data_IF_197136927618
#
_entry.id   IF_197136927618
#
_cell.length_a   1.000
_cell.length_b   1.000
_cell.length_c   1.000
_cell.angle_alpha   90.00
_cell.angle_beta   90.00
_cell.angle_gamma   90.00
#
_symmetry.space_group_name_H-M   'P 1'
#
loop_
_entity.id
_entity.type
_entity.pdbx_description
1 polymer ?
#
# COMPACT_ATOMS: atom_id res chain seq x y z
N UNK A 1 52.70 -30.85 -116.48
CA UNK A 1 52.71 -31.18 -115.46
C UNK A 1 53.19 -30.68 -114.02
N UNK A 2 53.94 -29.81 -114.41
CA UNK A 2 54.68 -28.46 -113.05
C UNK A 2 53.32 -27.98 -112.44
N UNK A 3 52.19 -27.42 -114.06
CA UNK A 3 51.25 -26.12 -113.56
C UNK A 3 49.88 -27.03 -112.54
N UNK A 4 50.10 -28.26 -112.71
CA UNK A 4 49.08 -29.37 -112.13
C UNK A 4 49.30 -29.09 -110.49
N UNK A 5 50.69 -29.32 -110.61
CA UNK A 5 51.33 -30.20 -109.17
C UNK A 5 51.22 -28.76 -108.43
N UNK A 6 51.80 -27.33 -108.83
CA UNK A 6 51.62 -26.27 -108.09
C UNK A 6 50.40 -25.55 -108.30
N UNK A 7 49.06 -26.46 -108.60
CA UNK A 7 48.16 -25.96 -108.46
C UNK A 7 47.55 -26.91 -107.13
N UNK A 8 47.86 -27.99 -107.23
CA UNK A 8 47.41 -29.06 -105.80
C UNK A 8 48.24 -28.58 -104.67
N UNK A 9 49.36 -27.92 -105.08
CA UNK A 9 49.91 -27.51 -103.49
C UNK A 9 49.59 -25.96 -102.67
N UNK A 10 49.07 -25.30 -103.66
CA UNK A 10 48.43 -24.23 -103.51
C UNK A 10 46.72 -24.74 -102.78
N UNK A 11 46.37 -25.64 -103.19
CA UNK A 11 44.85 -25.88 -102.71
C UNK A 11 44.71 -26.61 -101.74
N UNK A 12 45.97 -27.53 -101.65
CA UNK A 12 46.29 -28.31 -100.40
C UNK A 12 47.10 -27.11 -98.68
N UNK A 13 47.54 -26.08 -99.70
CA UNK A 13 47.93 -25.50 -98.69
C UNK A 13 46.88 -24.38 -98.20
N UNK A 14 46.12 -23.76 -98.91
CA UNK A 14 44.93 -22.64 -98.51
C UNK A 14 43.99 -23.59 -97.44
N UNK A 15 43.74 -25.28 -98.08
CA UNK A 15 43.16 -26.30 -97.21
C UNK A 15 43.59 -26.31 -95.53
N UNK A 16 44.88 -26.57 -95.67
CA UNK A 16 45.88 -26.46 -94.00
C UNK A 16 45.44 -25.17 -93.47
N UNK A 17 45.51 -24.02 -94.15
CA UNK A 17 45.47 -22.95 -93.93
C UNK A 17 44.17 -22.69 -92.86
N UNK A 18 43.22 -22.73 -93.47
CA UNK A 18 41.59 -22.57 -93.42
C UNK A 18 41.92 -23.60 -92.06
N UNK A 19 41.87 -25.23 -92.63
CA UNK A 19 41.45 -26.06 -91.27
C UNK A 19 42.38 -25.26 -89.75
N UNK A 20 43.48 -24.88 -90.32
CA UNK A 20 44.50 -24.34 -88.96
C UNK A 20 43.51 -23.02 -88.16
N UNK A 21 42.99 -22.18 -89.41
CA UNK A 21 42.78 -20.95 -88.95
C UNK A 21 41.07 -21.00 -88.06
N UNK A 22 40.08 -22.17 -88.50
CA UNK A 22 38.78 -22.78 -87.75
C UNK A 22 39.45 -23.37 -86.62
N UNK A 23 40.63 -24.42 -86.22
CA UNK A 23 41.02 -24.81 -85.17
C UNK A 23 41.23 -23.59 -84.67
N UNK A 24 42.50 -22.61 -85.06
CA UNK A 24 42.58 -21.17 -83.82
C UNK A 24 40.94 -20.81 -83.06
N UNK A 25 40.42 -20.21 -84.28
CA UNK A 25 38.94 -19.73 -84.13
C UNK A 25 38.42 -20.40 -82.82
N UNK A 26 37.92 -21.66 -83.20
CA UNK A 26 37.73 -22.37 -82.11
C UNK A 26 38.17 -22.55 -80.67
N UNK A 27 39.48 -22.85 -80.78
CA UNK A 27 40.58 -22.42 -79.86
C UNK A 27 39.97 -20.98 -79.21
N UNK A 28 39.76 -19.66 -79.72
CA UNK A 28 40.09 -18.80 -78.76
C UNK A 28 38.59 -18.57 -78.15
N UNK A 29 37.34 -19.05 -78.87
CA UNK A 29 36.03 -18.85 -78.34
C UNK A 29 35.85 -20.03 -76.90
N UNK A 30 36.51 -21.53 -77.25
CA UNK A 30 36.60 -21.78 -75.86
C UNK A 30 37.36 -20.93 -74.77
N UNK A 31 38.37 -20.55 -74.92
CA UNK A 31 38.96 -19.80 -74.24
C UNK A 31 37.97 -18.63 -73.55
N UNK A 32 37.83 -17.80 -74.05
CA UNK A 32 36.75 -16.63 -74.10
C UNK A 32 35.66 -16.78 -73.31
N UNK A 33 34.73 -18.37 -73.54
CA UNK A 33 33.83 -18.53 -72.71
C UNK A 33 34.12 -19.47 -71.64
N UNK A 34 35.45 -19.81 -71.52
CA UNK A 34 36.36 -20.00 -69.85
C UNK A 34 36.51 -18.53 -68.90
N UNK A 35 37.23 -17.45 -69.61
CA UNK A 35 37.19 -16.74 -69.46
C UNK A 35 36.26 -15.78 -68.58
N UNK A 36 34.79 -15.69 -69.58
CA UNK A 36 33.75 -15.14 -69.69
C UNK A 36 32.85 -16.34 -67.88
N UNK A 37 33.26 -17.30 -67.85
CA UNK A 37 32.69 -18.05 -66.70
C UNK A 37 33.54 -17.67 -65.94
N UNK A 38 34.87 -17.49 -65.97
CA UNK A 38 35.70 -17.35 -64.34
C UNK A 38 35.27 -16.13 -63.81
N UNK A 39 34.77 -14.87 -64.49
CA UNK A 39 34.59 -14.41 -64.38
C UNK A 39 33.13 -13.51 -63.35
N UNK A 40 32.01 -14.57 -64.09
CA UNK A 40 30.73 -14.21 -63.70
C UNK A 40 31.14 -15.09 -62.34
N UNK A 41 31.83 -16.57 -62.14
CA UNK A 41 32.13 -17.17 -60.50
C UNK A 41 32.99 -16.23 -60.04
N UNK A 42 33.95 -15.49 -60.29
CA UNK A 42 34.76 -14.36 -59.29
C UNK A 42 33.85 -13.23 -58.60
N UNK A 43 32.64 -12.98 -59.67
CA UNK A 43 31.81 -11.84 -59.47
C UNK A 43 30.64 -12.71 -57.90
N UNK A 44 30.23 -13.62 -58.29
CA UNK A 44 29.19 -14.34 -57.37
C UNK A 44 30.27 -14.71 -56.15
N UNK A 45 31.59 -14.64 -56.33
CA UNK A 45 32.70 -15.78 -55.09
C UNK A 45 32.55 -13.87 -54.79
N UNK A 46 32.73 -12.74 -54.76
CA UNK A 46 32.62 -11.22 -54.57
C UNK A 46 31.40 -10.70 -53.74
N UNK A 47 30.65 -11.13 -54.45
CA UNK A 47 29.22 -11.09 -53.66
C UNK A 47 29.28 -11.74 -52.22
N UNK A 48 29.49 -13.03 -52.71
CA UNK A 48 29.62 -13.87 -50.78
C UNK A 48 30.23 -13.11 -49.85
N UNK A 49 31.67 -13.09 -50.13
CA UNK A 49 32.98 -12.07 -49.53
C UNK A 49 32.04 -11.33 -48.90
N UNK A 50 31.40 -9.94 -49.38
CA UNK A 50 30.82 -8.76 -49.01
C UNK A 50 29.89 -9.28 -48.09
N UNK A 51 28.76 -10.15 -48.55
CA UNK A 51 27.75 -10.33 -47.61
C UNK A 51 28.30 -11.42 -45.96
N UNK A 52 29.63 -11.87 -46.34
CA UNK A 52 30.31 -12.62 -45.28
C UNK A 52 30.77 -11.57 -44.11
N UNK A 53 31.65 -10.07 -44.47
CA UNK A 53 31.82 -9.21 -44.12
C UNK A 53 30.73 -8.49 -43.57
N UNK A 54 29.35 -8.01 -44.24
CA UNK A 54 28.50 -7.60 -43.24
C UNK A 54 28.26 -8.51 -41.99
N UNK A 55 27.97 -9.66 -42.17
CA UNK A 55 27.33 -10.81 -40.77
C UNK A 55 28.49 -10.62 -40.12
N UNK A 56 30.11 -10.73 -40.57
CA UNK A 56 31.29 -10.72 -39.50
C UNK A 56 31.04 -9.18 -38.26
N UNK A 57 30.54 -8.21 -39.11
CA UNK A 57 30.57 -7.07 -38.69
C UNK A 57 29.07 -6.27 -37.76
N UNK A 58 28.40 -7.11 -38.07
CA UNK A 58 26.70 -7.62 -37.44
C UNK A 58 27.51 -8.27 -36.17
N UNK A 59 27.84 -9.41 -36.26
CA UNK A 59 28.08 -10.38 -34.79
C UNK A 59 29.00 -9.57 -34.23
N UNK A 60 30.26 -9.14 -34.67
CA UNK A 60 31.05 -8.08 -33.72
C UNK A 60 30.43 -7.03 -33.34
N UNK A 61 29.30 -5.91 -33.31
CA UNK A 61 28.72 -5.15 -33.23
C UNK A 61 27.55 -6.00 -31.82
N UNK A 62 27.01 -6.86 -32.15
CA UNK A 62 26.29 -7.78 -31.12
C UNK A 62 27.08 -8.24 -29.74
N UNK A 63 28.86 -8.93 -30.34
CA UNK A 63 29.30 -8.87 -29.21
C UNK A 63 30.10 -7.90 -28.17
N UNK A 64 30.18 -6.81 -29.01
CA UNK A 64 30.48 -5.37 -28.14
C UNK A 64 29.07 -4.86 -27.20
N UNK A 65 28.00 -5.02 -27.95
CA UNK A 65 26.94 -4.53 -26.83
C UNK A 65 26.82 -5.58 -25.72
N UNK A 66 27.42 -7.22 -26.05
CA UNK A 66 26.87 -7.65 -25.20
C UNK A 66 28.32 -7.87 -24.00
N UNK A 67 29.20 -7.45 -24.06
CA UNK A 67 30.68 -7.25 -23.73
C UNK A 67 29.83 -5.49 -22.67
N UNK A 68 29.56 -4.74 -23.12
CA UNK A 68 29.10 -3.57 -22.45
C UNK A 68 27.86 -3.63 -21.72
N UNK A 69 27.16 -4.42 -21.72
CA UNK A 69 26.20 -4.93 -20.95
C UNK A 69 26.58 -5.72 -19.78
N UNK A 70 27.61 -6.71 -19.81
CA UNK A 70 28.04 -7.07 -19.02
C UNK A 70 28.86 -6.64 -17.90
N UNK A 71 29.59 -5.58 -18.40
CA UNK A 71 30.54 -4.36 -17.25
C UNK A 71 29.73 -3.42 -16.70
N UNK A 72 28.42 -3.07 -17.16
CA UNK A 72 27.86 -2.74 -16.97
C UNK A 72 27.02 -2.78 -15.60
N UNK A 73 26.66 -3.96 -16.00
CA UNK A 73 26.22 -5.21 -14.76
C UNK A 73 27.21 -6.05 -13.50
N UNK A 74 28.24 -6.14 -13.63
CA UNK A 74 29.79 -6.05 -12.79
C UNK A 74 29.63 -4.81 -12.09
N UNK A 75 29.27 -3.90 -12.36
CA UNK A 75 29.46 -2.12 -11.87
C UNK A 75 28.47 -2.37 -10.98
N UNK A 76 27.39 -2.95 -11.42
CA UNK A 76 25.93 -2.69 -10.52
C UNK A 76 26.38 -3.73 -9.09
N UNK A 77 26.97 -5.10 -9.83
CA UNK A 77 27.23 -6.14 -8.72
C UNK A 77 28.18 -5.55 -7.51
N UNK A 78 29.31 -5.14 -7.69
CA UNK A 78 30.26 -4.18 -7.22
C UNK A 78 29.49 -3.58 -6.19
N UNK A 79 28.42 -2.36 -6.68
CA UNK A 79 28.15 -1.45 -5.80
C UNK A 79 27.17 -2.10 -5.00
N UNK A 80 26.27 -3.18 -5.15
CA UNK A 80 25.68 -4.17 -4.42
C UNK A 80 26.18 -4.91 -3.37
N UNK A 81 27.92 -5.11 -3.75
CA UNK A 81 28.42 -5.85 -2.39
C UNK A 81 29.37 -4.57 -1.68
N UNK A 82 29.35 -3.94 -2.34
CA UNK A 82 29.76 -2.56 -1.03
C UNK A 82 28.44 -2.16 -0.27
N UNK A 83 27.62 -2.12 -0.87
CA UNK A 83 26.22 -1.50 -0.18
C UNK A 83 25.87 -2.91 0.53
N UNK A 84 26.07 -3.97 0.64
CA UNK A 84 25.62 -5.08 1.65
C UNK A 84 26.60 -5.47 2.88
N UNK A 85 28.13 -4.68 2.42
CA UNK A 85 28.91 -5.16 3.78
C UNK A 85 28.78 -3.79 4.57
N UNK A 86 28.56 -2.93 4.16
CA UNK A 86 27.81 -1.60 4.56
C UNK A 86 26.91 -2.21 5.44
N UNK A 87 25.78 -3.02 5.70
CA UNK A 87 24.64 -3.37 6.18
C UNK A 87 24.92 -3.94 6.92
N UNK A 88 25.73 -5.29 6.57
CA UNK A 88 26.64 -5.99 7.57
C UNK A 88 27.02 -5.46 9.05
N UNK A 89 27.55 -4.51 9.01
CA UNK A 89 28.47 -4.05 9.53
C UNK A 89 27.28 -3.04 10.37
N UNK A 90 26.54 -2.74 9.78
CA UNK A 90 25.22 -1.90 10.69
C UNK A 90 24.78 -2.72 11.57
N UNK A 91 24.52 -3.91 11.16
CA UNK A 91 23.55 -4.98 11.42
C UNK A 91 24.63 -5.76 13.05
N UNK A 92 25.59 -5.82 12.80
CA UNK A 92 26.84 -6.02 13.68
C UNK A 92 27.06 -5.16 14.93
N UNK A 93 27.06 -3.48 14.89
CA UNK A 93 26.45 -2.57 16.12
C UNK A 93 25.45 -2.44 16.34
N UNK A 94 24.57 -3.03 15.31
CA UNK A 94 23.11 -3.17 16.26
C UNK A 94 22.83 -4.43 17.27
N UNK A 95 23.20 -5.30 17.13
CA UNK A 95 23.71 -7.03 17.95
C UNK A 95 24.20 -6.31 19.13
N UNK A 96 25.38 -5.36 18.67
CA UNK A 96 26.31 -5.60 19.96
C UNK A 96 25.18 -4.59 20.75
N UNK A 97 24.52 -3.33 20.41
CA UNK A 97 23.72 -2.73 21.02
C UNK A 97 22.94 -3.56 22.24
N UNK A 98 21.87 -4.44 21.44
CA UNK A 98 20.98 -4.78 21.52
C UNK A 98 21.32 -6.12 22.89
N UNK A 99 22.71 -6.83 22.54
CA UNK A 99 23.26 -7.59 23.85
C UNK A 99 23.13 -6.54 24.84
N UNK A 100 24.25 -5.57 24.72
CA UNK A 100 24.49 -4.10 25.76
C UNK A 100 23.34 -3.92 26.61
N UNK A 101 22.15 -3.54 25.97
CA UNK A 101 20.52 -3.55 26.70
C UNK A 101 19.92 -4.23 27.28
N UNK A 102 20.42 -5.67 26.76
CA UNK A 102 19.92 -6.94 27.63
C UNK A 102 20.32 -7.20 28.71
N UNK A 103 21.50 -6.98 29.14
CA UNK A 103 22.63 -6.72 30.55
C UNK A 103 22.32 -5.92 31.25
N UNK A 104 21.81 -4.58 30.96
CA UNK A 104 21.32 -3.47 31.67
C UNK A 104 20.00 -4.06 32.16
N UNK A 105 19.06 -4.38 31.01
CA UNK A 105 17.85 -4.99 31.51
C UNK A 105 17.80 -6.17 32.45
N UNK A 106 18.75 -7.27 32.48
CA UNK A 106 18.72 -8.54 33.57
C UNK A 106 19.79 -7.49 34.84
N UNK A 107 20.52 -7.03 35.06
CA UNK A 107 21.21 -5.72 36.07
C UNK A 107 19.96 -5.33 36.66
N UNK A 108 18.73 -4.33 35.84
CA UNK A 108 17.40 -3.63 36.43
C UNK A 108 16.65 -4.95 37.18
N UNK A 109 16.50 -6.20 36.73
CA UNK A 109 15.76 -7.27 37.08
C UNK A 109 16.55 -7.87 38.33
N UNK A 110 17.73 -7.94 38.49
CA UNK A 110 18.43 -8.47 39.67
C UNK A 110 17.72 -7.31 41.10
N UNK A 111 18.34 -5.84 40.55
CA UNK A 111 17.75 -4.91 41.44
C UNK A 111 16.61 -4.92 42.17
N UNK A 112 15.61 -4.93 41.23
CA UNK A 112 14.24 -5.26 41.72
C UNK A 112 13.78 -6.17 42.76
N UNK A 113 14.77 -7.78 42.63
CA UNK A 113 14.62 -8.77 43.18
C UNK A 113 15.07 -8.12 44.33
N UNK A 114 15.87 -7.41 44.44
CA UNK A 114 16.98 -6.58 45.78
C UNK A 114 15.89 -6.37 46.67
N UNK A 115 15.17 -5.49 45.76
CA UNK A 115 13.98 -4.10 46.82
C UNK A 115 13.07 -5.14 47.02
N UNK A 116 12.53 -5.95 46.36
CA UNK A 116 11.47 -6.79 46.85
C UNK A 116 11.45 -7.41 47.35
N UNK A 117 12.78 -7.95 48.44
CA UNK A 117 13.41 -8.51 49.22
C UNK A 117 13.36 -7.71 50.84
N UNK A 118 13.55 -6.54 50.09
CA UNK A 118 13.93 -5.81 51.36
C UNK A 118 12.72 -4.52 51.86
N UNK A 119 11.22 -4.84 50.45
CA UNK A 119 10.01 -4.18 51.17
C UNK A 119 9.72 -5.32 51.70
N UNK A 120 9.80 -6.57 51.44
CA UNK A 120 8.97 -7.93 52.30
C UNK A 120 9.49 -8.12 54.05
N UNK A 121 10.91 -7.26 53.76
CA UNK A 121 11.54 -7.42 55.29
C UNK A 121 11.32 -6.58 56.35
N UNK A 122 10.64 -5.01 55.36
CA UNK A 122 10.37 -4.05 56.33
C UNK A 122 8.80 -3.84 56.45
N UNK A 123 8.02 -5.27 55.64
CA UNK A 123 6.65 -5.55 55.92
C UNK A 123 6.65 -6.02 57.04
N UNK A 124 7.06 -7.60 57.45
CA UNK A 124 7.32 -8.11 58.43
C UNK A 124 8.28 -7.48 59.46
N UNK A 125 8.89 -6.75 59.53
CA UNK A 125 9.61 -6.03 60.75
C UNK A 125 8.06 -5.17 61.03
N UNK A 126 7.45 -4.73 60.18
CA UNK A 126 6.38 -3.78 60.54
C UNK A 126 4.92 -4.20 61.51
N UNK A 127 4.34 -5.34 61.14
CA UNK A 127 3.53 -6.42 61.39
C UNK A 127 4.44 -7.01 62.72
N UNK A 128 5.10 -7.36 62.77
CA UNK A 128 6.27 -7.72 64.20
C UNK A 128 5.88 -6.57 65.28
N UNK A 129 6.62 -4.96 64.73
CA UNK A 129 6.19 -3.99 65.42
C UNK A 129 4.81 -3.61 66.37
N UNK A 130 4.04 -3.81 65.13
CA UNK A 130 2.38 -3.58 65.17
C UNK A 130 1.81 -4.54 66.16
N UNK A 131 1.88 -5.70 66.35
CA UNK A 131 1.81 -7.15 67.40
C UNK A 131 2.18 -6.23 68.67
N UNK A 132 3.39 -6.29 68.38
CA UNK A 132 4.15 -5.52 70.10
C UNK A 132 3.70 -4.58 70.81
N UNK A 133 3.18 -3.64 69.73
CA UNK A 133 2.56 -2.67 70.43
C UNK A 133 0.93 -2.61 70.56
N UNK A 134 -0.19 -3.73 69.73
CA UNK A 134 -1.13 -4.33 70.21
C UNK A 134 -1.35 -5.05 71.36
N UNK A 135 -0.28 -5.46 71.98
CA UNK A 135 -0.03 -6.32 73.37
C UNK A 135 0.21 -5.62 74.27
N UNK A 136 1.11 -4.39 73.88
CA UNK A 136 1.15 -3.70 74.87
C UNK A 136 0.29 -2.86 75.49
N UNK A 137 -0.81 -1.90 74.58
CA UNK A 137 -2.24 -1.89 74.45
C UNK A 137 -3.22 -2.44 75.15
N UNK A 138 -3.25 -4.12 75.20
CA UNK A 138 -3.90 -4.80 75.40
C UNK A 138 -3.86 -4.73 76.72
N UNK A 139 -1.69 -5.13 77.68
CA UNK A 139 -1.65 -4.95 78.87
C UNK A 139 -1.97 -3.62 79.85
N UNK A 140 -2.00 -2.31 78.84
CA UNK A 140 -2.43 -1.00 79.24
C UNK A 140 -4.12 -1.21 79.86
N UNK A 141 -4.75 -1.44 78.67
CA UNK A 141 -6.24 -1.92 78.78
C UNK A 141 -6.34 -2.73 80.09
N UNK A 142 -5.60 -3.83 80.50
CA UNK A 142 -6.22 -5.09 81.41
C UNK A 142 -6.20 -3.82 82.91
N UNK A 143 -4.43 -3.46 82.90
CA UNK A 143 -4.04 -2.26 83.79
C UNK A 143 -5.63 -1.51 84.40
N UNK A 144 -5.67 -0.40 83.09
CA UNK A 144 -6.69 0.19 83.84
C UNK A 144 -7.90 0.17 83.77
N UNK A 145 -8.58 -1.23 83.52
CA UNK A 145 -9.66 -2.29 84.38
C UNK A 145 -9.53 -2.24 85.46
N UNK A 146 -8.17 -2.79 86.04
CA UNK A 146 -7.72 -3.68 87.48
C UNK A 146 -7.86 -1.71 87.96
N UNK A 147 -7.60 -0.51 88.00
CA UNK A 147 -7.55 0.47 88.91
C UNK A 147 -8.81 0.75 88.54
N UNK A 148 -9.80 0.70 87.67
CA UNK A 148 -10.89 1.47 87.67
C UNK A 148 -11.91 0.24 88.91
N UNK A 149 -11.28 -1.05 88.87
CA UNK A 149 -12.00 -2.08 89.52
C UNK A 149 -11.89 -1.05 91.19
N UNK A 150 -10.32 -0.89 91.41
CA UNK A 150 -10.12 -0.41 92.75
C UNK A 150 -10.55 0.72 93.04
N UNK A 151 -10.75 1.84 92.10
CA UNK A 151 -11.20 2.94 92.43
C UNK A 151 -13.26 2.91 92.51
N UNK A 152 -13.71 2.14 91.75
CA UNK A 152 -14.93 1.63 92.15
C UNK A 152 -15.36 0.87 93.25
N UNK A 153 -14.76 0.80 94.34
CA UNK A 153 -15.25 0.72 95.46
C UNK A 153 -16.25 1.55 96.20
N UNK A 154 -17.30 0.60 96.16
CA UNK A 154 -18.35 0.88 96.69
C UNK A 154 -19.88 1.83 95.62
N UNK A 155 -19.35 1.78 94.42
CA UNK A 155 -20.37 2.58 93.36
C UNK A 155 -20.89 2.25 92.28
N UNK A 156 -22.18 1.95 91.95
CA UNK A 156 -22.85 1.35 91.04
C UNK A 156 -22.89 1.96 89.49
N UNK A 157 -22.18 0.98 88.77
CA UNK A 157 -22.30 1.04 87.16
C UNK A 157 -21.67 1.77 85.96
N UNK A 158 -20.92 2.25 85.61
CA UNK A 158 -20.82 3.15 84.10
C UNK A 158 -19.67 2.51 83.59
N UNK A 159 -19.09 2.75 81.87
CA UNK A 159 -18.64 1.78 81.23
C UNK A 159 -17.47 2.65 81.15
N UNK A 160 -16.52 1.54 80.71
CA UNK A 160 -14.83 1.83 80.29
C UNK A 160 -14.33 3.37 80.17
N UNK A 161 -13.64 3.44 81.36
CA UNK A 161 -13.01 5.16 81.56
C UNK A 161 -11.80 5.35 80.74
N UNK A 162 -11.28 5.96 80.20
CA UNK A 162 -10.82 6.34 79.48
C UNK A 162 -9.67 6.68 80.40
N UNK A 163 -8.27 6.74 79.69
CA UNK A 163 -7.18 6.87 80.60
C UNK A 163 -7.19 8.61 81.08
N UNK A 164 -7.76 9.15 80.73
CA UNK A 164 -7.80 10.49 81.19
C UNK A 164 -8.68 10.55 82.59
N UNK A 165 -9.89 9.70 82.22
CA UNK A 165 -10.48 9.53 83.70
C UNK A 165 -10.10 8.97 85.05
N UNK A 166 -9.39 7.92 84.06
CA UNK A 166 -8.76 7.14 85.67
C UNK A 166 -7.47 7.96 86.34
N UNK A 167 -6.76 8.75 85.41
CA UNK A 167 -5.58 9.87 85.98
C UNK A 167 -6.49 10.88 86.97
N UNK A 168 -7.79 11.38 86.23
CA UNK A 168 -8.53 12.05 87.52
C UNK A 168 -9.22 11.86 88.11
N UNK A 169 -9.71 10.30 88.25
CA UNK A 169 -10.10 9.95 89.72
C UNK A 169 -9.29 9.66 90.55
N UNK A 170 -7.74 9.56 90.24
CA UNK A 170 -6.45 8.90 90.90
C UNK A 170 -5.81 10.07 91.48
N UNK A 171 -6.10 11.36 90.93
CA UNK A 171 -6.18 12.59 91.52
C UNK A 171 -6.92 13.37 92.49
N UNK A 172 -8.10 12.96 92.36
CA UNK A 172 -9.02 13.40 93.52
C UNK A 172 -9.01 12.43 94.66
N UNK A 173 -8.86 11.05 94.42
CA UNK A 173 -7.83 10.18 95.49
C UNK A 173 -6.89 10.59 96.02
N UNK A 174 -5.93 10.81 95.74
CA UNK A 174 -4.63 11.24 96.17
C UNK A 174 -4.59 12.64 96.96
N UNK A 175 -5.61 13.36 96.66
CA UNK A 175 -5.75 14.87 96.98
C UNK A 175 -6.60 14.63 98.25
N UNK A 176 -7.57 14.16 98.37
CA UNK A 176 -8.61 13.29 99.35
C UNK A 176 -7.64 12.73 100.41
N UNK A 177 -6.53 12.30 100.02
CA UNK A 177 -5.55 11.57 101.20
C UNK A 177 -4.73 12.69 101.60
N UNK A 178 -4.09 13.44 100.66
CA UNK A 178 -2.85 14.43 100.92
C UNK A 178 -3.91 15.54 102.30
N UNK A 179 -5.29 15.41 101.98
CA UNK A 179 -5.77 16.35 103.14
C UNK A 179 -6.04 15.67 104.27
N UNK A 180 -6.25 14.27 104.42
CA UNK A 180 -6.20 13.21 105.51
C UNK A 180 -5.07 13.54 106.33
N UNK A 181 -3.75 13.23 105.71
CA UNK A 181 -2.70 12.89 106.37
C UNK A 181 -1.79 14.40 107.30
N UNK A 182 -2.72 15.39 107.46
CA UNK A 182 -2.66 16.69 108.07
C UNK A 182 -1.99 16.49 109.61
N UNK A 183 -1.98 15.63 110.13
CA UNK A 183 -1.60 15.36 111.86
C UNK A 183 -0.49 14.55 111.79
N UNK A 184 0.82 15.07 112.48
CA UNK A 184 1.77 14.34 112.83
C UNK A 184 3.20 13.65 112.08
N UNK A 185 4.15 14.17 111.73
CA UNK A 185 5.37 13.89 112.75
C UNK A 185 6.51 14.14 111.80
N UNK A 186 7.26 15.13 112.64
CA UNK A 186 8.54 15.90 112.70
C UNK A 186 9.82 14.87 112.65
N UNK A 187 10.47 15.06 111.36
CA UNK A 187 11.90 15.42 111.63
C UNK A 187 12.30 14.85 109.46
N UNK A 188 13.52 15.36 109.03
CA UNK A 188 13.49 16.48 108.28
C UNK A 188 13.04 15.17 106.69
N UNK A 189 12.22 15.83 106.11
CA UNK A 189 11.92 15.57 104.61
C UNK A 189 12.61 15.48 103.95
N UNK A 190 13.23 16.89 104.10
CA UNK A 190 14.55 17.73 103.06
C UNK A 190 15.64 16.84 102.95
N UNK A 191 15.98 15.68 103.51
CA UNK A 191 16.82 14.77 103.31
C UNK A 191 16.22 13.73 102.64
N UNK A 192 15.32 13.32 102.54
CA UNK A 192 14.73 12.41 101.94
C UNK A 192 14.33 12.58 100.20
N UNK A 193 13.78 13.88 100.78
CA UNK A 193 13.60 14.58 98.75
C UNK A 193 15.25 14.65 97.97
N UNK A 194 15.77 15.15 98.78
CA UNK A 194 17.41 15.35 97.51
C UNK A 194 17.75 14.14 97.52
N UNK A 195 17.82 12.94 98.31
CA UNK A 195 18.22 11.87 98.15
C UNK A 195 17.50 10.95 97.03
N UNK A 196 16.25 11.08 96.75
CA UNK A 196 15.20 10.97 96.41
C UNK A 196 15.86 11.71 94.55
N UNK A 197 15.83 12.63 94.45
CA UNK A 197 16.53 13.19 93.30
C UNK A 197 17.72 13.12 92.92
N UNK A 198 18.60 12.37 93.25
CA UNK A 198 19.93 11.86 93.03
C UNK A 198 19.78 10.75 92.89
N UNK A 199 18.70 9.78 93.51
CA UNK A 199 18.91 8.14 92.82
C UNK A 199 18.16 8.10 91.49
N UNK A 200 17.35 9.16 91.01
CA UNK A 200 16.90 9.40 89.74
C UNK A 200 17.52 9.75 88.78
N UNK A 201 18.56 10.70 89.39
CA UNK A 201 19.58 11.00 88.45
C UNK A 201 20.42 10.21 88.02
N UNK A 202 20.57 9.59 88.58
CA UNK A 202 21.58 8.59 88.54
C UNK A 202 20.73 7.41 87.70
N UNK A 203 19.89 6.97 87.49
CA UNK A 203 19.40 6.05 86.51
C UNK A 203 19.09 7.01 85.60
N UNK A 204 18.83 7.98 85.33
CA UNK A 204 18.18 9.21 84.35
C UNK A 204 20.02 8.96 83.52
N UNK A 205 21.21 9.20 84.07
CA UNK A 205 22.46 8.92 83.67
C UNK A 205 23.05 7.63 83.35
N UNK A 206 22.69 6.54 84.07
CA UNK A 206 22.85 5.53 83.48
C UNK A 206 22.09 5.27 81.99
N UNK A 207 20.85 5.33 81.96
CA UNK A 207 20.02 4.86 80.97
C UNK A 207 20.58 5.69 79.72
N UNK A 208 21.08 7.45 79.68
CA UNK A 208 21.82 7.93 79.23
C UNK A 208 23.00 7.54 78.45
N UNK A 209 23.55 6.96 79.75
CA UNK A 209 25.21 6.12 79.11
C UNK A 209 24.95 5.26 78.05
N UNK A 210 23.82 4.41 78.31
CA UNK A 210 23.77 3.33 77.56
C UNK A 210 23.55 3.46 76.22
N UNK A 211 22.43 4.89 75.90
CA UNK A 211 21.97 5.14 74.40
C UNK A 211 23.12 6.00 74.15
N UNK A 212 23.82 6.25 74.60
CA UNK A 212 24.82 6.68 73.99
C UNK A 212 26.38 6.08 73.71
N UNK A 213 26.03 5.01 74.29
CA UNK A 213 27.29 3.46 73.93
C UNK A 213 28.26 4.05 74.27
N UNK A 214 28.30 4.55 75.79
CA UNK A 214 29.73 4.78 76.80
C UNK A 214 29.51 3.94 78.20
N UNK A 215 28.36 3.50 78.18
CA UNK A 215 28.31 2.41 79.43
C UNK A 215 29.40 1.73 79.93
N UNK A 216 30.18 0.97 79.28
CA UNK A 216 31.63 0.34 79.58
C UNK A 216 32.56 1.28 80.11
N UNK A 217 32.39 2.89 79.96
CA UNK A 217 33.25 3.33 80.29
C UNK A 217 32.87 4.51 81.62
N UNK A 218 31.38 4.50 81.72
CA UNK A 218 30.81 5.44 82.68
C UNK A 218 30.33 4.69 83.82
N UNK A 219 30.74 2.84 83.73
CA UNK A 219 30.39 2.56 85.73
C UNK A 219 31.02 2.90 86.76
N UNK A 220 32.56 3.18 86.15
CA UNK A 220 33.85 3.61 87.25
C UNK A 220 33.59 5.22 87.20
N UNK A 221 32.92 5.84 86.48
CA UNK A 221 33.29 7.19 87.17
C UNK A 221 31.40 7.79 87.58
N UNK A 222 31.95 9.03 88.64
CA UNK A 222 31.28 9.54 89.53
C UNK A 222 29.99 10.87 88.43
N UNK A 223 29.12 10.99 88.96
CA UNK A 223 28.30 11.73 88.19
C UNK A 223 28.70 13.22 87.35
N UNK A 224 29.58 14.10 87.62
CA UNK A 224 30.30 14.85 87.16
C UNK A 224 31.24 14.57 85.83
N UNK A 225 31.68 13.19 85.69
CA UNK A 225 32.46 13.48 84.73
C UNK A 225 31.96 11.91 84.13
N UNK A 226 31.02 11.28 84.27
CA UNK A 226 30.04 10.94 83.29
C UNK A 226 29.05 11.85 82.32
N UNK A 227 28.86 12.79 83.36
CA UNK A 227 28.08 13.99 82.37
C UNK A 227 28.87 14.43 81.58
N UNK A 228 30.46 14.64 81.79
CA UNK A 228 30.88 15.45 80.52
C UNK A 228 31.43 14.08 79.52
N UNK A 229 31.58 13.12 79.56
CA UNK A 229 31.57 11.95 78.61
C UNK A 229 30.46 11.95 77.73
N UNK A 230 28.98 11.65 78.39
CA UNK A 230 27.89 11.99 77.64
C UNK A 230 28.09 13.03 76.69
N UNK A 231 28.37 14.34 76.89
CA UNK A 231 28.35 15.64 76.48
C UNK A 231 29.25 15.49 75.20
N UNK A 232 30.34 14.74 75.67
CA UNK A 232 31.95 14.87 74.47
C UNK A 232 31.40 13.85 73.39
N UNK A 233 30.87 12.83 73.88
CA UNK A 233 30.14 11.71 73.22
C UNK A 233 29.43 12.27 72.12
N UNK A 234 28.80 13.22 72.60
CA UNK A 234 26.79 13.88 71.86
C UNK A 234 27.86 14.50 70.85
N UNK A 235 28.77 15.31 71.62
CA UNK A 235 29.27 16.28 70.27
C UNK A 235 29.94 15.70 69.36
N UNK A 236 30.68 14.10 69.30
CA UNK A 236 31.39 13.81 68.82
C UNK A 236 30.33 12.95 67.74
N UNK A 237 28.86 12.56 68.09
CA UNK A 237 28.21 11.89 67.15
C UNK A 237 27.91 12.83 66.42
N UNK A 238 27.76 14.19 66.94
CA UNK A 238 27.16 14.85 65.98
C UNK A 238 28.00 15.52 64.56
N UNK A 239 29.38 15.68 64.95
CA UNK A 239 30.37 15.89 64.29
C UNK A 239 30.80 14.54 63.38
N UNK A 240 30.34 13.53 63.51
CA UNK A 240 30.64 12.22 62.60
C UNK A 240 28.91 12.09 61.58
N UNK A 241 28.14 12.71 62.15
CA UNK A 241 26.71 12.54 61.23
C UNK A 241 26.80 14.14 60.30
N UNK A 242 27.11 15.07 61.08
CA UNK A 242 27.79 16.11 59.73
C UNK A 242 28.79 15.86 58.84
N UNK A 243 29.81 14.91 59.39
CA UNK A 243 30.73 13.99 57.75
C UNK A 243 29.99 13.48 57.11
N UNK A 244 28.90 12.41 57.26
CA UNK A 244 28.53 11.62 56.66
C UNK A 244 27.35 11.96 55.79
N UNK A 245 26.52 13.37 56.45
CA UNK A 245 25.77 13.66 55.53
C UNK A 245 25.91 14.82 54.08
N UNK A 246 27.63 15.39 54.43
CA UNK A 246 28.19 15.94 53.75
C UNK A 246 28.72 14.94 52.27
N UNK A 247 29.37 14.15 52.81
CA UNK A 247 29.50 12.59 52.40
C UNK A 247 28.25 12.22 51.18
N UNK A 248 27.04 11.90 51.94
CA UNK A 248 26.35 11.79 51.28
C UNK A 248 25.41 12.48 50.38
N UNK A 249 25.53 14.07 50.38
CA UNK A 249 25.45 15.20 49.71
C UNK A 249 26.14 15.60 48.74
N UNK A 250 27.25 15.16 48.81
CA UNK A 250 28.48 14.97 47.56
C UNK A 250 28.62 13.85 46.70
N UNK A 251 27.67 12.33 47.44
CA UNK A 251 27.31 11.75 46.40
C UNK A 251 26.11 11.37 45.59
N UNK A 252 25.16 12.20 46.31
CA UNK A 252 23.54 12.77 45.69
C UNK A 252 24.09 13.38 44.47
N UNK A 253 24.98 14.52 44.51
CA UNK A 253 25.29 15.53 43.40
C UNK A 253 25.97 14.85 42.22
N UNK A 254 27.02 13.88 42.81
CA UNK A 254 27.68 13.22 41.67
C UNK A 254 26.77 11.98 41.15
N UNK A 255 25.85 11.49 41.80
CA UNK A 255 25.20 10.72 40.85
C UNK A 255 24.09 11.53 39.86
N UNK A 256 23.43 12.83 40.34
CA UNK A 256 22.73 13.56 39.32
C UNK A 256 23.28 14.09 38.91
N UNK A 257 24.72 14.52 38.47
CA UNK A 257 25.19 14.94 37.27
C UNK A 257 25.32 13.34 36.25
N UNK A 258 25.61 12.14 36.95
CA UNK A 258 25.59 11.32 35.95
C UNK A 258 24.28 10.90 35.79
N UNK A 259 23.02 10.67 36.06
CA UNK A 259 21.85 10.92 35.90
C UNK A 259 21.67 11.92 34.43
N UNK A 260 22.09 13.28 34.98
CA UNK A 260 21.83 14.33 33.89
C UNK A 260 22.62 13.81 32.58
N UNK A 261 23.96 13.71 32.35
CA UNK A 261 24.66 12.88 31.78
C UNK A 261 24.37 11.80 30.28
N UNK A 262 23.12 11.13 31.42
CA UNK A 262 23.07 9.81 30.99
C UNK A 262 21.65 10.20 29.91
N UNK A 263 20.94 10.93 30.56
CA UNK A 263 19.61 11.02 30.12
C UNK A 263 19.85 12.47 28.72
N UNK A 264 20.80 13.07 28.60
CA UNK A 264 20.94 13.80 27.73
C UNK A 264 21.66 12.38 26.33
N UNK A 265 22.53 11.62 26.74
CA UNK A 265 23.18 10.88 25.81
C UNK A 265 21.56 9.63 25.21
N UNK A 266 21.13 9.92 26.40
CA UNK A 266 19.63 9.09 25.92
C UNK A 266 18.80 9.83 24.78
N UNK A 267 18.80 10.99 25.12
CA UNK A 267 17.66 11.80 24.30
C UNK A 267 18.24 12.26 22.87
N UNK A 268 19.90 11.99 22.82
CA UNK A 268 20.81 12.56 21.48
C UNK A 268 20.32 10.93 21.08
N UNK A 269 20.71 9.55 21.65
CA UNK A 269 20.26 8.32 20.67
C UNK A 269 18.87 8.47 20.35
N UNK A 270 17.75 8.79 21.06
CA UNK A 270 16.55 8.96 20.59
C UNK A 270 16.06 9.87 19.20
N UNK A 271 16.87 11.00 19.13
CA UNK A 271 16.81 11.49 18.04
C UNK A 271 17.42 10.93 16.66
N UNK A 272 18.87 9.94 16.86
CA UNK A 272 19.34 9.23 15.92
C UNK A 272 18.55 8.03 15.69
N UNK A 273 17.75 7.25 16.50
CA UNK A 273 16.74 6.51 16.09
C UNK A 273 15.35 7.21 15.17
N UNK A 274 15.04 8.11 15.47
CA UNK A 274 14.17 8.81 14.86
C UNK A 274 14.73 9.24 13.23
N UNK A 275 15.65 9.54 13.16
CA UNK A 275 16.31 9.52 11.54
C UNK A 275 16.44 8.48 10.79
N UNK A 276 16.59 7.71 11.47
CA UNK A 276 16.93 6.49 11.23
C UNK A 276 15.82 5.71 10.61
N UNK A 277 15.08 5.88 10.80
CA UNK A 277 13.45 5.52 11.08
C UNK A 277 12.98 6.39 10.00
N UNK A 278 12.99 7.39 9.96
CA UNK A 278 12.65 8.27 9.01
C UNK A 278 13.34 7.59 7.46
N UNK A 279 14.78 7.79 7.31
CA UNK A 279 15.92 7.44 6.25
C UNK A 279 15.06 6.14 6.38
N UNK A 280 15.12 4.95 6.95
CA UNK A 280 14.46 3.75 6.17
C UNK A 280 12.88 3.88 5.34
N UNK A 281 11.98 4.89 6.19
CA UNK A 281 10.49 4.80 5.19
C UNK A 281 10.71 5.47 4.18
N UNK A 282 11.57 6.85 3.95
CA UNK A 282 11.97 7.07 3.00
C UNK A 282 12.14 6.39 1.54
N UNK A 283 13.82 5.39 2.13
CA UNK A 283 14.04 3.96 1.21
C UNK A 283 12.94 3.31 0.62
N UNK A 284 12.03 3.19 1.99
CA UNK A 284 10.54 2.23 1.05
C UNK A 284 10.09 2.67 0.23
N UNK A 285 10.04 4.28 0.15
CA UNK A 285 9.30 4.71 -0.90
C UNK A 285 9.82 4.91 -2.41
N UNK A 286 11.10 5.25 -2.27
CA UNK A 286 11.85 4.96 -3.11
C UNK A 286 11.59 3.79 -3.66
N UNK A 287 11.88 2.83 -2.97
CA UNK A 287 12.01 1.61 -3.70
C UNK A 287 10.36 1.31 -4.00
N UNK A 288 9.60 1.40 -3.44
CA UNK A 288 8.22 1.27 -4.22
C UNK A 288 8.00 1.89 -5.29
N UNK A 289 8.51 3.22 -5.82
CA UNK A 289 8.91 4.18 -6.31
C UNK A 289 9.18 3.60 -7.79
N UNK A 290 10.26 3.32 -7.78
CA UNK A 290 10.96 2.16 -8.50
C UNK A 290 10.42 1.20 -8.84
N UNK A 291 9.97 0.18 -8.11
CA UNK A 291 8.58 -1.09 -8.79
C UNK A 291 8.15 -0.58 -9.67
N UNK A 292 7.34 0.27 -9.09
CA UNK A 292 5.99 1.10 -10.36
C UNK A 292 6.68 1.67 -11.34
N UNK A 293 7.90 1.92 -11.59
CA UNK A 293 8.38 2.26 -12.83
C UNK A 293 8.86 1.47 -13.77
N UNK A 294 9.48 0.58 -12.83
CA UNK A 294 9.93 -0.95 -13.63
C UNK A 294 8.86 -1.53 -14.31
N UNK A 295 7.77 -1.65 -13.52
CA UNK A 295 6.54 -2.33 -14.36
C UNK A 295 5.91 -1.48 -15.38
N UNK A 296 5.96 0.01 -15.31
CA UNK A 296 5.48 0.67 -16.13
C UNK A 296 6.39 0.99 -17.56
N UNK A 297 7.62 0.54 -17.45
CA UNK A 297 9.00 0.25 -18.37
C UNK A 297 8.47 -1.16 -19.32
N UNK A 298 8.01 -2.34 -18.28
CA UNK A 298 7.69 -3.46 -18.78
C UNK A 298 6.21 -3.24 -19.58
N UNK A 299 5.34 -3.06 -19.32
CA UNK A 299 3.79 -2.67 -19.89
C UNK A 299 4.25 -1.66 -21.07
N UNK A 300 5.16 -0.48 -21.31
CA UNK A 300 5.47 0.06 -22.90
C UNK A 300 6.22 -0.98 -23.56
N UNK A 301 7.49 -1.68 -22.77
CA UNK A 301 8.09 -2.28 -23.56
C UNK A 301 7.15 -3.78 -24.77
N UNK A 302 5.83 -3.97 -24.11
CA UNK A 302 5.33 -4.36 -24.21
C UNK A 302 4.02 -4.46 -25.22
N UNK A 303 4.05 -3.21 -24.84
CA UNK A 303 3.00 -2.28 -26.50
C UNK A 303 4.11 -1.74 -27.57
N UNK A 304 5.07 -1.73 -27.01
CA UNK A 304 6.15 -1.49 -28.61
C UNK A 304 6.38 -3.15 -28.78
N UNK A 305 6.53 -4.32 -28.43
CA UNK A 305 6.69 -5.20 -29.33
C UNK A 305 5.36 -5.34 -29.99
N UNK A 306 4.19 -5.39 -29.20
CA UNK A 306 2.82 -5.59 -30.12
C UNK A 306 2.55 -4.62 -31.27
N UNK A 307 2.76 -3.32 -31.60
CA UNK A 307 2.96 -2.23 -32.57
C UNK A 307 3.87 -2.96 -33.41
N UNK A 308 5.40 -3.23 -32.65
CA UNK A 308 6.16 -3.90 -33.93
C UNK A 308 5.66 -4.68 -34.93
N UNK A 309 4.80 -6.11 -34.00
CA UNK A 309 4.16 -6.99 -34.67
C UNK A 309 3.20 -6.67 -35.51
N UNK A 310 2.25 -5.46 -35.40
CA UNK A 310 1.90 -5.22 -36.55
C UNK A 310 2.60 -4.47 -37.62
N UNK A 311 3.50 -3.69 -37.08
CA UNK A 311 3.79 -3.13 -37.95
C UNK A 311 4.57 -3.92 -39.25
N UNK A 312 5.06 -5.20 -38.94
CA UNK A 312 5.57 -5.99 -39.90
C UNK A 312 4.27 -7.10 -40.25
N UNK A 313 3.27 -7.29 -39.38
CA UNK A 313 2.31 -7.87 -40.68
C UNK A 313 1.40 -6.93 -41.32
N UNK A 314 1.41 -5.43 -41.06
CA UNK A 314 0.97 -4.62 -42.47
C UNK A 314 2.09 -4.66 -43.52
N UNK A 315 3.40 -4.10 -43.11
CA UNK A 315 4.49 -4.50 -44.26
C UNK A 315 4.15 -5.88 -45.01
N UNK A 316 4.07 -6.97 -44.28
CA UNK A 316 3.91 -7.80 -45.57
C UNK A 316 2.89 -8.05 -45.75
N UNK A 317 1.35 -7.42 -45.65
CA UNK A 317 0.43 -7.26 -46.45
C UNK A 317 0.70 -6.14 -47.79
N UNK A 318 1.59 -5.16 -46.75
CA UNK A 318 1.76 -4.29 -48.57
C UNK A 318 2.79 -5.09 -49.39
N UNK A 319 3.43 -5.83 -49.08
CA UNK A 319 4.58 -6.17 -49.95
C UNK A 319 3.75 -7.57 -50.89
N UNK A 320 2.90 -7.94 -50.22
CA UNK A 320 2.03 -8.84 -51.09
C UNK A 320 0.89 -8.12 -51.90
N UNK A 321 0.78 -6.81 -52.06
CA UNK A 321 -0.29 -5.89 -52.49
C UNK A 321 0.51 -5.20 -53.55
N UNK A 322 1.65 -4.76 -53.68
CA UNK A 322 2.61 -4.47 -54.58
C UNK A 322 2.91 -5.77 -55.10
N UNK A 323 3.64 -6.83 -54.88
CA UNK A 323 3.57 -8.32 -55.74
C UNK A 323 2.32 -8.56 -56.78
N UNK A 324 0.73 -8.25 -56.14
CA UNK A 324 -0.40 -8.63 -56.55
C UNK A 324 -0.13 -7.43 -57.83
N UNK A 325 -0.46 -6.23 -57.57
CA UNK A 325 -0.28 -4.79 -58.44
C UNK A 325 0.36 -5.13 -59.54
N UNK A 326 2.11 -5.40 -59.04
CA UNK A 326 3.02 -5.77 -60.24
C UNK A 326 2.44 -7.12 -61.00
N UNK A 327 2.11 -7.93 -60.89
CA UNK A 327 1.29 -8.80 -61.90
C UNK A 327 0.25 -8.49 -62.64
N UNK A 328 -0.74 -7.82 -61.73
CA UNK A 328 -1.73 -7.07 -62.16
C UNK A 328 -1.37 -6.47 -63.66
N UNK A 329 0.02 -5.56 -63.33
CA UNK A 329 0.12 -4.43 -65.08
C UNK A 329 0.67 -5.39 -65.57
N UNK A 330 1.56 -6.50 -65.10
CA UNK A 330 2.05 -7.42 -66.56
C UNK A 330 1.14 -8.10 -66.71
N UNK A 331 -0.25 -8.91 -66.16
CA UNK A 331 -1.10 -8.96 -67.39
C UNK A 331 -1.89 -7.75 -68.31
N UNK A 332 -1.99 -6.97 -67.28
CA UNK A 332 -2.53 -4.79 -68.09
C UNK A 332 -1.61 -5.33 -69.34
N UNK A 333 -0.30 -5.19 -69.36
CA UNK A 333 0.69 -5.04 -70.48
C UNK A 333 0.47 -5.89 -71.87
N UNK A 334 0.23 -7.60 -71.27
CA UNK A 334 0.10 -8.47 -71.99
C UNK A 334 -1.35 -8.56 -73.09
N UNK A 335 -2.43 -7.80 -72.21
CA UNK A 335 -3.66 -7.49 -72.72
C UNK A 335 -3.61 -6.90 -73.47
N UNK A 336 -3.00 -5.65 -73.61
CA UNK A 336 -2.75 -4.30 -74.31
C UNK A 336 -2.12 -5.07 -75.34
N UNK A 337 -1.46 -6.31 -75.43
CA UNK A 337 0.10 -6.98 -76.86
C UNK A 337 -1.20 -7.88 -77.00
N UNK A 338 -2.06 -8.08 -76.73
CA UNK A 338 -2.60 -9.07 -77.09
C UNK A 338 -4.48 -7.75 -77.84
N UNK A 339 -4.06 -7.20 -77.55
CA UNK A 339 -5.52 -6.27 -78.13
C UNK A 339 -4.85 -5.87 -79.65
N UNK A 340 -3.27 -5.32 -79.46
CA UNK A 340 -2.67 -4.79 -80.64
C UNK A 340 -2.70 -5.79 -81.69
N UNK A 341 -2.60 -7.44 -81.45
CA UNK A 341 -2.71 -8.32 -82.52
C UNK A 341 -3.96 -9.44 -82.64
N UNK A 342 -5.61 -8.77 -82.17
CA UNK A 342 -6.60 -9.02 -82.67
C UNK A 342 -7.64 -8.15 -83.24
N UNK A 343 -7.84 -8.31 -84.30
CA UNK A 343 -8.83 -7.73 -85.01
C UNK A 343 -9.71 -8.88 -85.08
N UNK A 344 -10.75 -9.03 -84.55
CA UNK A 344 -12.17 -9.94 -84.46
C UNK A 344 -13.47 -9.19 -83.82
N UNK A 345 -14.10 -9.10 -84.74
CA UNK A 345 -15.69 -8.10 -83.94
C UNK A 345 -16.68 -9.30 -83.89
N UNK A 346 -16.55 -10.17 -83.50
CA UNK A 346 -17.55 -11.60 -82.76
C UNK A 346 -17.94 -11.82 -81.45
N UNK A 347 -17.24 -11.04 -80.07
CA UNK A 347 -17.44 -11.14 -78.47
C UNK A 347 -18.30 -9.68 -78.48
N UNK A 348 -18.67 -8.52 -79.52
CA UNK A 348 -19.18 -7.45 -78.79
C UNK A 348 -20.84 -7.48 -78.52
N UNK A 349 -21.41 -8.08 -79.44
CA UNK A 349 -23.24 -8.34 -79.41
C UNK A 349 -23.72 -9.15 -78.52
N UNK A 350 -22.52 -10.18 -77.77
CA UNK A 350 -23.11 -10.98 -76.75
C UNK A 350 -22.76 -9.85 -75.26
N UNK A 351 -21.54 -9.61 -75.82
CA UNK A 351 -21.30 -8.29 -74.42
C UNK A 351 -22.31 -7.44 -74.02
N UNK A 352 -22.43 -6.77 -75.41
CA UNK A 352 -23.29 -5.70 -75.81
C UNK A 352 -25.03 -6.02 -75.06
N UNK A 353 -25.56 -7.32 -75.17
CA UNK A 353 -26.62 -7.95 -74.58
C UNK A 353 -26.67 -8.38 -73.15
N UNK A 354 -25.25 -8.54 -72.46
CA UNK A 354 -25.44 -8.80 -71.15
C UNK A 354 -25.18 -7.73 -70.43
N UNK A 355 -24.50 -6.53 -71.18
CA UNK A 355 -24.32 -5.04 -70.46
C UNK A 355 -25.88 -4.38 -70.28
N UNK A 356 -26.95 -4.44 -71.51
CA UNK A 356 -28.08 -3.64 -71.14
C UNK A 356 -28.50 -4.71 -70.37
N UNK A 357 -28.91 -6.20 -70.08
CA UNK A 357 -29.48 -6.73 -69.30
C UNK A 357 -28.99 -6.16 -67.74
N UNK A 358 -27.90 -6.13 -67.54
CA UNK A 358 -26.78 -5.48 -66.17
C UNK A 358 -27.33 -3.92 -65.83
N UNK A 359 -27.59 -3.23 -66.72
CA UNK A 359 -27.70 -1.81 -67.01
C UNK A 359 -29.18 -1.58 -66.37
N UNK A 360 -30.03 -2.37 -67.05
CA UNK A 360 -31.27 -2.33 -66.57
C UNK A 360 -32.09 -3.19 -65.35
N UNK A 361 -30.81 -3.92 -64.83
CA UNK A 361 -31.17 -4.53 -63.37
C UNK A 361 -30.47 -3.49 -62.48
N UNK A 362 -29.32 -2.71 -62.83
CA UNK A 362 -28.66 -2.05 -62.03
C UNK A 362 -30.01 -0.34 -61.81
N UNK A 363 -30.41 -0.21 -63.16
CA UNK A 363 -31.20 0.91 -63.17
C UNK A 363 -32.35 0.64 -62.34
N UNK A 364 -33.14 -0.58 -62.52
CA UNK A 364 -33.81 -0.77 -61.20
C UNK A 364 -33.47 -1.01 -60.02
N UNK A 365 -32.48 -1.53 -59.24
CA UNK A 365 -31.65 -1.54 -58.48
C UNK A 365 -31.59 -0.19 -57.69
N UNK A 366 -31.08 1.06 -58.37
CA UNK A 366 -30.83 2.29 -57.91
C UNK A 366 -32.06 3.36 -57.81
N UNK A 367 -33.50 2.91 -58.62
CA UNK A 367 -34.71 3.50 -58.80
C UNK A 367 -35.10 2.65 -57.40
N UNK A 368 -35.31 1.74 -56.98
CA UNK A 368 -35.66 1.37 -55.96
C UNK A 368 -34.92 1.33 -54.36
N UNK A 369 -33.27 2.12 -54.86
CA UNK A 369 -33.03 2.50 -53.36
C UNK A 369 -32.97 4.03 -53.44
N UNK A 370 -33.85 4.71 -54.94
CA UNK A 370 -33.90 6.21 -54.45
C UNK A 370 -35.49 6.01 -53.73
N UNK A 371 -36.31 4.83 -53.97
CA UNK A 371 -37.54 5.02 -53.41
C UNK A 371 -37.24 5.20 -52.52
N UNK A 372 -36.68 3.94 -52.03
CA UNK A 372 -36.06 3.59 -50.36
C UNK A 372 -35.72 4.83 -49.55
N UNK A 373 -35.22 5.51 -50.33
CA UNK A 373 -34.10 7.01 -49.59
C UNK A 373 -35.63 7.86 -49.37
N UNK A 374 -36.46 8.15 -50.55
CA UNK A 374 -37.44 9.23 -50.29
C UNK A 374 -38.67 8.85 -49.17
N UNK A 375 -38.47 7.21 -49.00
CA UNK A 375 -39.44 6.92 -48.04
C UNK A 375 -38.83 6.65 -46.64
N UNK A 376 -37.92 6.46 -46.46
CA UNK A 376 -37.08 6.86 -45.40
C UNK A 376 -36.77 8.15 -44.96
N UNK A 377 -36.38 9.20 -45.51
CA UNK A 377 -36.59 10.46 -45.56
C UNK A 377 -38.33 11.15 -45.35
N UNK A 378 -39.24 10.40 -45.97
CA UNK A 378 -40.38 11.24 -45.36
C UNK A 378 -40.98 10.67 -44.08
N UNK A 379 -40.28 9.22 -43.74
CA UNK A 379 -40.55 9.16 -42.17
C UNK A 379 -40.07 9.96 -41.21
N UNK A 380 -38.26 10.14 -41.50
CA UNK A 380 -38.08 10.85 -41.20
C UNK A 380 -38.70 12.47 -40.60
N UNK A 381 -39.19 12.66 -41.85
CA UNK A 381 -40.05 13.90 -41.38
C UNK A 381 -40.53 13.71 -40.77
N UNK A 382 -41.82 12.41 -40.75
CA UNK A 382 -42.63 12.38 -39.43
C UNK A 382 -42.64 12.34 -38.12
N UNK A 383 -41.19 11.38 -37.98
CA UNK A 383 -40.86 11.15 -36.71
C UNK A 383 -40.96 12.25 -36.37
N UNK A 384 -39.56 13.76 -37.22
CA UNK A 384 -39.47 15.01 -36.15
C UNK A 384 -40.94 15.79 -36.12
N UNK A 385 -41.96 15.77 -36.81
CA UNK A 385 -43.37 16.17 -36.37
C UNK A 385 -43.62 15.72 -35.53
N UNK A 386 -44.01 14.26 -35.21
CA UNK A 386 -43.99 13.68 -33.89
C UNK A 386 -43.36 14.15 -32.86
N UNK A 387 -42.23 14.00 -32.60
CA UNK A 387 -41.52 14.63 -31.79
C UNK A 387 -41.45 15.89 -31.39
N UNK A 388 -41.65 16.87 -32.36
CA UNK A 388 -42.40 18.71 -32.25
C UNK A 388 -43.38 18.59 -31.72
N UNK A 389 -44.61 17.41 -31.98
CA UNK A 389 -45.97 18.10 -31.70
C UNK A 389 -45.60 16.87 -29.42
N UNK A 390 -45.07 16.18 -29.75
CA UNK A 390 -44.87 15.50 -28.48
C UNK A 390 -44.29 16.77 -27.48
N UNK A 391 -43.12 17.44 -27.62
CA UNK A 391 -42.80 18.77 -27.36
C UNK A 391 -43.85 19.82 -26.95
N UNK A 392 -44.66 20.03 -27.99
CA UNK A 392 -45.74 20.90 -27.82
C UNK A 392 -46.76 20.41 -26.15
N UNK A 393 -46.90 19.09 -26.48
CA UNK A 393 -48.00 18.54 -25.48
C UNK A 393 -47.19 18.15 -24.20
N UNK A 394 -45.76 18.38 -24.22
CA UNK A 394 -45.40 18.06 -22.85
C UNK A 394 -45.48 19.95 -22.16
N UNK A 395 -45.12 20.77 -23.07
CA UNK A 395 -45.09 22.49 -22.93
C UNK A 395 -46.47 22.63 -22.59
N UNK A 396 -47.45 22.48 -23.10
CA UNK A 396 -49.11 22.42 -23.18
C UNK A 396 -49.41 22.08 -22.00
N UNK A 397 -48.87 20.61 -21.95
CA UNK A 397 -49.03 19.38 -19.96
C UNK A 397 -48.63 20.66 -18.85
N UNK A 398 -47.88 21.17 -19.16
CA UNK A 398 -46.60 22.11 -18.03
C UNK A 398 -47.68 23.30 -17.75
N UNK A 399 -47.97 24.14 -19.01
CA UNK A 399 -48.61 25.41 -19.07
C UNK A 399 -49.96 25.08 -18.45
N UNK A 400 -50.55 23.99 -18.83
CA UNK A 400 -52.15 24.01 -17.91
C UNK A 400 -51.75 23.22 -16.12
N UNK A 401 -50.94 22.69 -16.10
CA UNK A 401 -50.37 21.86 -15.14
C UNK A 401 -50.28 23.50 -13.99
N UNK A 402 -49.03 24.89 -14.32
CA UNK A 402 -48.84 25.55 -13.74
C UNK A 402 -50.30 26.83 -13.56
N UNK A 403 -51.39 26.54 -14.67
CA UNK A 403 -52.66 27.30 -14.82
C UNK A 403 -53.60 26.86 -13.46
N UNK A 404 -53.91 25.46 -13.24
CA UNK A 404 -54.32 24.77 -12.22
C UNK A 404 -53.78 24.35 -10.75
N UNK A 405 -52.30 25.26 -10.65
CA UNK A 405 -52.13 25.23 -9.38
C UNK A 405 -51.02 23.89 -8.86
N UNK A 406 -50.76 23.03 -9.93
CA UNK A 406 -50.55 21.84 -9.91
C UNK A 406 -48.48 22.39 -9.68
N UNK A 407 -48.16 21.62 -9.14
CA UNK A 407 -46.21 22.01 -9.30
C UNK A 407 -45.90 20.94 -9.99
N UNK A 408 -45.55 21.75 -11.84
CA UNK A 408 -45.26 21.39 -12.89
C UNK A 408 -43.75 20.66 -12.71
N UNK A 409 -43.07 21.12 -11.90
CA UNK A 409 -41.84 19.83 -11.78
C UNK A 409 -41.42 18.59 -11.12
N UNK A 410 -42.48 18.03 -10.71
CA UNK A 410 -42.94 16.41 -10.37
C UNK A 410 -43.39 15.72 -11.78
N UNK A 411 -41.88 15.11 -12.15
CA UNK A 411 -41.73 14.51 -13.17
C UNK A 411 -42.83 13.12 -13.34
N UNK A 412 -43.69 12.44 -12.36
CA UNK A 412 -45.16 11.87 -11.75
C UNK A 412 -46.26 12.33 -12.17
N UNK A 413 -46.79 13.22 -12.26
CA UNK A 413 -48.19 13.62 -12.09
C UNK A 413 -48.86 13.10 -13.52
N UNK A 414 -49.74 11.86 -13.14
CA UNK A 414 -50.40 11.39 -14.38
C UNK A 414 -51.57 12.06 -14.91
N UNK A 415 -51.69 11.75 -16.16
CA UNK A 415 -52.85 12.69 -17.22
C UNK A 415 -54.12 12.72 -16.64
N UNK A 416 -54.76 12.15 -15.47
CA UNK A 416 -55.96 12.05 -15.57
C UNK A 416 -56.22 12.79 -14.00
N UNK A 417 -54.88 13.15 -13.56
CA UNK A 417 -55.26 14.32 -12.16
C UNK A 417 -55.37 15.49 -12.76
N UNK A 418 -54.53 16.09 -13.82
CA UNK A 418 -54.97 17.50 -14.94
C UNK A 418 -56.67 17.30 -15.35
N UNK A 419 -56.85 15.99 -16.07
CA UNK A 419 -57.71 15.97 -17.05
C UNK A 419 -59.11 16.35 -15.46
N UNK A 420 -59.04 15.59 -14.79
CA UNK A 420 -59.90 15.75 -13.63
C UNK A 420 -60.38 17.15 -12.41
N UNK A 421 -58.94 17.76 -12.67
CA UNK A 421 -59.05 19.19 -12.03
C UNK A 421 -59.74 20.19 -13.24
N UNK A 422 -59.71 19.95 -14.48
CA UNK A 422 -60.36 20.39 -15.43
C UNK A 422 -61.31 20.71 -15.75
N UNK A 423 -62.04 18.87 -15.69
CA UNK A 423 -63.83 18.44 -15.53
C UNK A 423 -63.99 19.25 -14.21
N UNK A 424 -63.57 19.73 -12.93
CA UNK A 424 -63.86 19.87 -11.92
C UNK A 424 -64.20 22.04 -12.49
N UNK A 425 -63.20 22.65 -13.11
CA UNK A 425 -63.24 23.97 -13.77
C UNK A 425 -64.80 23.86 -14.59
N UNK A 426 -64.46 23.10 -15.40
CA UNK A 426 -65.67 22.93 -16.65
C UNK A 426 -67.47 22.37 -16.30
N UNK A 427 -67.58 22.10 -14.82
CA UNK A 427 -68.66 21.72 -14.69
C UNK A 427 -69.95 22.71 -14.32
N UNK A 428 -69.20 24.21 -14.53
CA UNK A 428 -70.68 24.94 -14.02
C UNK A 428 -71.01 25.69 -15.41
N UNK A 429 -70.32 25.47 -16.85
CA UNK A 429 -70.80 26.33 -17.81
C UNK A 429 -71.24 25.40 -19.25
N UNK A 430 -71.56 24.18 -19.25
CA UNK A 430 -71.95 23.43 -20.79
C UNK A 430 -73.68 23.47 -20.35
N UNK A 431 -74.54 23.76 -20.30
CA UNK A 431 -76.04 23.76 -20.32
C UNK A 431 -76.19 25.02 -21.51
N UNK A 432 -76.64 24.98 -22.43
CA UNK A 432 -76.31 25.64 -24.06
C UNK A 432 -75.01 25.58 -24.95
N UNK A 433 -75.17 25.11 -25.77
CA UNK A 433 -75.19 25.79 -27.08
C UNK A 433 -75.35 24.00 -27.88
N UNK A 434 -76.86 24.45 -28.82
CA UNK A 434 -76.97 23.68 -29.63
C UNK A 434 -77.05 24.19 -31.37
N UNK A 435 -76.60 23.30 -32.32
CA UNK A 435 -77.08 23.15 -33.81
C UNK A 435 -75.73 24.01 -34.53
N UNK A 436 -74.92 23.53 -35.56
CA UNK A 436 -75.70 23.61 -36.99
C UNK A 436 -74.71 22.36 -37.72
N UNK A 437 -75.36 22.01 -38.82
CA UNK A 437 -74.69 21.62 -39.94
C UNK A 437 -73.64 20.70 -40.45
N UNK A 438 -73.71 19.46 -40.75
CA UNK A 438 -74.10 18.87 -42.47
C UNK A 438 -72.89 18.48 -43.18
N UNK A 439 -72.38 17.53 -43.72
CA UNK A 439 -72.01 17.27 -44.68
C UNK A 439 -71.04 16.29 -45.04
N UNK A 440 -72.31 14.79 -45.27
CA UNK A 440 -71.39 13.50 -46.09
C UNK A 440 -70.65 13.10 -45.90
N UNK A 441 -70.54 11.41 -45.28
CA UNK A 441 -69.91 10.19 -45.57
C UNK A 441 -70.33 9.82 -46.38
N UNK A 442 -69.81 9.37 -48.07
CA UNK A 442 -69.87 7.84 -48.02
C UNK A 442 -68.44 7.47 -48.22
N UNK A 443 -68.21 6.77 -47.87
CA UNK A 443 -67.04 5.62 -48.06
C UNK A 443 -67.49 4.58 -48.99
N UNK A 444 -66.76 4.74 -50.40
CA UNK A 444 -67.86 3.16 -51.43
C UNK A 444 -66.56 3.09 -51.85
N UNK A 445 -66.48 1.39 -51.67
CA UNK A 445 -65.47 0.70 -51.47
C UNK A 445 -65.38 -0.02 -53.57
N UNK A 446 -64.29 -0.59 -53.64
CA UNK A 446 -65.11 -1.60 -55.00
C UNK A 446 -63.70 -2.55 -55.22
N UNK A 447 -64.16 -3.78 -54.38
CA UNK A 447 -63.08 -5.25 -55.14
C UNK A 447 -62.54 -5.31 -55.84
N UNK A 448 -61.34 -5.65 -56.70
CA UNK A 448 -61.28 -7.08 -56.88
C UNK A 448 -59.72 -7.83 -56.86
N UNK A 449 -59.95 -8.72 -56.20
CA UNK A 449 -59.03 -9.90 -56.56
C UNK A 449 -59.03 -10.45 -57.69
N UNK A 450 -57.86 -11.43 -58.65
CA UNK A 450 -57.66 -12.56 -58.12
C UNK A 450 -56.45 -13.41 -57.81
N UNK A 451 -56.58 -14.23 -57.12
CA UNK A 451 -55.66 -15.04 -57.29
C UNK A 451 -55.50 -15.84 -58.60
N UNK A 452 -54.42 -16.71 -59.25
CA UNK A 452 -53.93 -18.48 -58.36
C UNK A 452 -53.18 -19.16 -57.95
N UNK A 453 -53.12 -19.53 -57.10
CA UNK A 453 -53.09 -21.01 -57.47
C UNK A 453 -52.01 -22.06 -58.33
N UNK A 454 -51.04 -22.86 -58.40
CA UNK A 454 -50.83 -23.38 -57.08
C UNK A 454 -50.14 -24.11 -57.62
N UNK A 455 -48.65 -24.94 -56.77
CA UNK A 455 -48.14 -26.40 -57.09
C UNK A 455 -46.85 -26.08 -55.72
N UNK A 456 -46.79 -26.94 -54.78
CA UNK A 456 -47.06 -28.48 -54.32
C UNK A 456 -45.69 -28.20 -54.47
N UNK A 457 -45.08 -29.23 -53.28
CA UNK A 457 -45.02 -29.95 -52.19
C UNK A 457 -43.88 -29.22 -51.09
N UNK A 458 -44.03 -29.34 -49.97
CA UNK A 458 -43.84 -29.81 -48.79
C UNK A 458 -43.41 -31.18 -48.97
N UNK A 459 -42.02 -31.66 -47.68
CA UNK A 459 -42.47 -31.85 -46.44
C UNK A 459 -41.17 -31.77 -45.80
N UNK A 460 -41.41 -30.81 -44.64
CA UNK A 460 -40.21 -31.29 -43.47
C UNK A 460 -40.53 -32.29 -42.33
N UNK A 461 -39.74 -32.82 -41.27
CA UNK A 461 -38.77 -32.02 -40.26
C UNK A 461 -37.99 -33.00 -39.94
N UNK A 462 -37.08 -32.82 -39.11
CA UNK A 462 -36.70 -33.19 -37.26
C UNK A 462 -35.41 -34.11 -37.55
N UNK A 463 -34.75 -33.22 -36.34
CA UNK A 463 -33.50 -34.14 -35.97
C UNK A 463 -33.05 -33.55 -34.83
N UNK A 464 -32.91 -33.61 -33.80
CA UNK A 464 -32.73 -33.02 -32.41
C UNK A 464 -30.88 -33.30 -31.68
N UNK A 465 -29.89 -32.99 -31.54
CA UNK A 465 -28.31 -33.59 -30.85
C UNK A 465 -28.70 -34.82 -30.67
N UNK A 466 -27.62 -35.06 -29.89
CA UNK A 466 -26.37 -34.09 -29.25
C UNK A 466 -24.57 -34.95 -29.38
N UNK A 467 -23.66 -34.39 -28.57
CA UNK A 467 -22.55 -33.86 -28.03
C UNK A 467 -21.79 -35.42 -28.43
N UNK A 468 -20.32 -35.46 -28.98
CA UNK A 468 -19.28 -35.96 -27.73
C UNK A 468 -17.92 -35.85 -28.94
N UNK A 469 -16.80 -35.52 -27.70
CA UNK A 469 -15.50 -35.79 -28.03
C UNK A 469 -14.79 -36.29 -28.87
N UNK A 470 -13.49 -36.21 -29.62
CA UNK A 470 -12.35 -36.95 -29.85
C UNK A 470 -11.26 -35.47 -30.15
N UNK A 471 -10.11 -35.67 -28.92
CA UNK A 471 -8.92 -35.35 -29.43
C UNK A 471 -8.31 -36.03 -30.40
N UNK A 472 -7.38 -35.35 -31.77
CA UNK A 472 -5.76 -35.54 -31.52
C UNK A 472 -5.50 -33.99 -32.10
#
# INVERSE_FOLDING_TARGET
>A
TLMRYANTIEINLNYLYDTHLERLKMRIAVLDESVNSCEVECKASRETVVMLVAELDRERRKAASSVAALDSLKGELDGLVVGRRSVEMERGTLVERLDASKRVVEAARRESRCLEKQVEELERKLQWSHAETRAAEEKLQVFLEKVSALLQGKSEKAPLLTEEEVLHDLENVCNKVRSQSGESISKPVGFTITFFFILQYEEFLEQLSETMRVDGIAVDLGFDMRLKLILSRTEQLVRQEAAALVESKSLTYSLQRKFKSQKDQLESKGLHVQLLRNKVSQLEEEKRSRSASAVGRDDAHLETRRLQKKVERLQGELKATKLSNTELKAQLSHTSELKEQSKRPAQLAEAEKKLDAVSAELQSREQKTREDQQQLNALRRSLTQLSDRERELLDFRTVVSQMLGLDATALALPSYEIIKSLEGLLHPHHHHHHHHRHGNVPRLCTHQRPLPASSSFDVSPSGSAPLHEAQI
#
